data_IF_456479771344
#
_entry.id   IF_456479771344
#
_cell.length_a   1.000
_cell.length_b   1.000
_cell.length_c   1.000
_cell.angle_alpha   90.00
_cell.angle_beta   90.00
_cell.angle_gamma   90.00
#
_symmetry.space_group_name_H-M   'P 1'
#
loop_
_entity.id
_entity.type
_entity.pdbx_description
1 polymer ?
#
# COMPACT_ATOMS: atom_id res chain seq x y z
N UNK A 1 -3.82 32.79 24.94
CA UNK A 1 -3.54 32.98 23.52
C UNK A 1 -4.02 31.53 22.89
N UNK A 2 -4.27 32.61 21.50
CA UNK A 2 -5.47 31.97 21.10
C UNK A 2 -4.49 30.44 19.84
N UNK A 3 -5.46 29.29 20.06
CA UNK A 3 -5.12 28.32 18.95
C UNK A 3 -5.40 29.17 17.80
N UNK A 4 -4.22 28.89 16.93
CA UNK A 4 -3.88 29.03 15.53
C UNK A 4 -5.16 29.06 14.42
N UNK A 5 -6.25 29.10 14.36
CA UNK A 5 -7.11 28.69 13.33
C UNK A 5 -6.41 27.91 12.18
N UNK A 6 -5.68 28.54 11.39
CA UNK A 6 -5.68 28.32 10.21
C UNK A 6 -4.80 26.53 10.13
N UNK A 7 -4.51 26.50 11.60
CA UNK A 7 -3.10 25.22 11.50
C UNK A 7 -4.40 23.92 11.97
N UNK A 8 -5.50 24.70 12.94
CA UNK A 8 -6.69 23.89 12.83
C UNK A 8 -7.13 23.21 11.62
N UNK A 9 -7.91 24.06 10.99
CA UNK A 9 -8.38 24.11 9.56
C UNK A 9 -7.29 23.16 8.42
N UNK A 10 -5.96 23.12 8.59
CA UNK A 10 -5.67 23.03 7.53
C UNK A 10 -5.14 21.38 8.15
N UNK A 11 -4.81 21.14 9.35
CA UNK A 11 -4.67 19.89 9.53
C UNK A 11 -6.07 19.23 9.84
N UNK A 12 -7.20 19.60 9.75
CA UNK A 12 -8.74 19.36 9.75
C UNK A 12 -8.70 18.89 7.90
N UNK A 13 -9.16 19.36 7.57
CA UNK A 13 -8.83 19.47 5.81
C UNK A 13 -7.94 18.27 5.49
N UNK A 14 -6.85 18.24 5.99
CA UNK A 14 -6.33 16.72 4.96
C UNK A 14 -6.10 15.75 5.49
N UNK A 15 -6.18 15.74 7.48
CA UNK A 15 -7.00 14.44 7.55
C UNK A 15 -8.57 14.40 7.44
N UNK A 16 -9.38 14.99 7.01
CA UNK A 16 -10.45 14.56 6.15
C UNK A 16 -10.55 13.88 4.68
N UNK A 17 -9.75 14.47 3.92
CA UNK A 17 -9.05 14.12 2.75
C UNK A 17 -8.65 12.71 2.65
N UNK A 18 -7.91 12.53 3.87
CA UNK A 18 -6.97 10.62 4.22
C UNK A 18 -8.15 10.19 4.52
N UNK A 19 -9.13 10.48 5.37
CA UNK A 19 -10.31 9.76 5.85
C UNK A 19 -11.28 9.29 4.61
N UNK A 20 -11.78 9.86 3.75
CA UNK A 20 -12.22 9.88 2.77
C UNK A 20 -11.45 9.07 1.82
N UNK A 21 -10.23 8.98 1.45
CA UNK A 21 -9.31 8.44 0.58
C UNK A 21 -9.40 6.56 1.46
N UNK A 22 -9.18 6.25 2.96
CA UNK A 22 -9.25 5.31 3.78
C UNK A 22 -10.51 4.98 3.27
N UNK A 23 -11.87 5.24 3.52
CA UNK A 23 -12.88 4.30 2.61
C UNK A 23 -13.06 4.45 1.72
N UNK A 24 -12.72 4.69 0.61
CA UNK A 24 -12.84 4.80 -0.79
C UNK A 24 -11.52 3.25 -1.39
N UNK A 25 -10.65 3.41 -0.83
CA UNK A 25 -9.62 2.38 -0.54
C UNK A 25 -10.51 0.94 -0.05
N UNK A 26 -10.66 0.99 1.22
CA UNK A 26 -11.64 -0.21 2.25
C UNK A 26 -12.54 -0.37 1.18
N UNK A 27 -13.51 0.00 1.21
CA UNK A 27 -14.57 -0.08 -0.22
C UNK A 27 -14.59 -1.29 -1.02
N UNK A 28 -13.24 -0.35 -2.41
CA UNK A 28 -12.38 -1.10 -3.21
C UNK A 28 -12.03 -2.48 -2.74
N UNK A 29 -11.14 -2.29 -1.99
CA UNK A 29 -10.48 -3.75 -1.17
C UNK A 29 -11.37 -4.85 -1.16
N UNK A 30 -12.36 -4.23 -0.13
CA UNK A 30 -13.63 -4.91 0.19
C UNK A 30 -14.79 -5.81 -1.07
N UNK A 31 -14.92 -4.76 -2.17
CA UNK A 31 -15.45 -5.31 -3.04
C UNK A 31 -14.56 -6.50 -3.99
N UNK A 32 -13.33 -6.08 -4.33
CA UNK A 32 -12.61 -6.72 -4.83
C UNK A 32 -12.30 -8.11 -4.00
N UNK A 33 -12.69 -7.82 -2.58
CA UNK A 33 -12.61 -9.57 -1.66
C UNK A 33 -13.75 -9.96 -2.12
N UNK A 34 -15.15 -9.60 -1.96
CA UNK A 34 -16.14 -10.31 -2.26
C UNK A 34 -16.43 -10.79 -3.67
N UNK A 35 -15.85 -10.07 -5.05
CA UNK A 35 -16.39 -10.37 -6.04
C UNK A 35 -15.49 -11.63 -6.57
N UNK A 36 -14.35 -11.61 -5.59
CA UNK A 36 -13.64 -13.06 -5.88
C UNK A 36 -13.71 -14.49 -5.33
N UNK A 37 -14.26 -13.80 -4.05
CA UNK A 37 -14.49 -14.60 -3.16
C UNK A 37 -16.05 -15.85 -3.06
N UNK A 38 -16.45 -15.62 -4.65
CA UNK A 38 -17.69 -16.86 -4.92
C UNK A 38 -17.49 -18.08 -4.71
N UNK A 39 -15.63 -18.30 -4.56
CA UNK A 39 -15.27 -20.08 -4.48
C UNK A 39 -14.61 -20.25 -2.80
N UNK A 40 -15.33 -21.39 -1.92
CA UNK A 40 -15.43 -21.69 -0.87
C UNK A 40 -14.16 -21.77 -0.01
N UNK A 41 -13.07 -21.47 -0.84
CA UNK A 41 -11.78 -22.20 -0.08
C UNK A 41 -10.41 -20.84 -0.42
N UNK A 42 -10.96 -19.62 0.52
CA UNK A 42 -10.59 -18.08 1.17
C UNK A 42 -9.51 -17.93 2.21
N UNK A 43 -8.97 -19.27 2.27
CA UNK A 43 -8.00 -19.06 3.45
C UNK A 43 -6.40 -18.54 3.31
N UNK A 44 -6.32 -19.16 1.63
CA UNK A 44 -4.89 -18.68 1.40
C UNK A 44 -5.02 -17.64 0.47
N UNK A 45 -6.59 -16.90 0.26
CA UNK A 45 -6.18 -15.33 -0.87
C UNK A 45 -5.42 -14.42 -0.70
N UNK A 46 -4.53 -14.42 -1.61
CA UNK A 46 -4.38 -13.20 -2.41
C UNK A 46 -3.41 -12.21 -1.36
N UNK A 47 -2.46 -11.80 -0.63
CA UNK A 47 -1.99 -11.03 0.48
C UNK A 47 -2.22 -9.95 0.28
N UNK A 48 -2.04 -9.14 -1.02
CA UNK A 48 -2.17 -8.24 -1.56
C UNK A 48 -3.55 -7.35 -1.52
N UNK A 49 -4.56 -8.10 -1.37
CA UNK A 49 -5.94 -7.36 -1.06
C UNK A 49 -6.09 -7.66 0.68
N UNK A 50 -5.32 -8.37 1.24
CA UNK A 50 -5.79 -8.13 2.21
C UNK A 50 -4.68 -7.29 3.25
N UNK A 51 -3.83 -6.86 2.77
CA UNK A 51 -2.86 -5.92 3.08
C UNK A 51 -2.91 -4.75 2.27
N UNK A 52 -4.11 -4.30 1.17
CA UNK A 52 -4.76 -2.98 1.17
C UNK A 52 -5.93 -2.74 2.07
N UNK A 53 -6.91 -4.14 2.45
CA UNK A 53 -7.61 -3.67 3.58
C UNK A 53 -7.06 -3.26 4.83
N UNK A 54 -6.04 -3.97 5.41
CA UNK A 54 -5.17 -3.37 6.57
C UNK A 54 -4.92 -1.97 6.32
N UNK A 55 -4.26 -1.69 5.14
CA UNK A 55 -3.76 -0.32 4.95
C UNK A 55 -4.94 0.92 4.70
N UNK A 56 -5.96 0.02 4.41
CA UNK A 56 -7.32 1.02 4.19
C UNK A 56 -7.87 1.35 5.35
N UNK A 57 -7.77 0.31 6.67
CA UNK A 57 -8.30 0.62 7.73
C UNK A 57 -7.57 1.55 8.27
N UNK A 58 -5.94 1.78 8.91
CA UNK A 58 -5.10 2.17 9.12
C UNK A 58 -5.49 3.72 8.97
N UNK A 59 -5.50 3.80 7.79
CA UNK A 59 -5.76 5.22 7.13
C UNK A 59 -7.09 6.15 7.58
N UNK A 60 -7.92 5.52 7.58
CA UNK A 60 -9.30 5.92 8.08
C UNK A 60 -9.84 5.69 9.56
N UNK A 61 -8.77 5.23 10.76
CA UNK A 61 -8.45 5.06 11.45
C UNK A 61 -7.67 6.63 12.44
N UNK A 62 -6.34 6.85 11.51
CA UNK A 62 -5.84 8.17 11.44
C UNK A 62 -6.52 9.40 10.95
N UNK A 63 -7.07 9.34 9.79
CA UNK A 63 -7.71 10.15 9.49
C UNK A 63 -8.97 10.69 10.39
N UNK A 64 -9.63 9.78 11.25
CA UNK A 64 -10.78 10.00 11.71
C UNK A 64 -9.79 10.51 13.40
N UNK A 65 -9.00 10.07 14.02
CA UNK A 65 -8.52 10.73 15.56
C UNK A 65 -8.01 12.25 14.71
N UNK A 66 -7.27 12.31 13.53
CA UNK A 66 -6.57 13.40 13.31
C UNK A 66 -8.07 14.40 13.06
N UNK A 67 -8.91 13.83 12.40
CA UNK A 67 -10.37 15.23 12.06
C UNK A 67 -10.61 15.65 13.70
N UNK A 68 -11.22 14.52 14.41
CA UNK A 68 -11.54 14.40 15.48
C UNK A 68 -10.91 15.34 16.88
N UNK A 69 -9.86 14.66 16.77
CA UNK A 69 -8.79 15.28 17.74
C UNK A 69 -8.40 16.80 17.18
N UNK A 70 -8.68 17.73 16.38
CA UNK A 70 -8.53 18.70 15.58
C UNK A 70 -10.08 19.80 15.77
N UNK A 71 -10.59 18.98 15.74
CA UNK A 71 -11.85 19.26 16.10
C UNK A 71 -12.77 20.12 17.03
N UNK A 72 -12.41 18.72 18.16
CA UNK A 72 -12.88 18.76 19.94
C UNK A 72 -11.61 19.29 20.32
N UNK A 73 -10.89 19.53 20.28
CA UNK A 73 -9.48 20.22 20.87
C UNK A 73 -9.16 19.39 22.34
N UNK A 74 -9.14 17.79 21.53
CA UNK A 74 -9.32 16.70 22.59
C UNK A 74 -7.64 16.45 22.36
N UNK A 75 -6.98 17.15 23.52
CA UNK A 75 -5.07 16.69 23.88
C UNK A 75 -5.12 14.84 23.68
N UNK A 76 -5.63 14.07 24.37
CA UNK A 76 -5.56 12.39 24.08
C UNK A 76 -5.61 12.18 22.63
N UNK A 77 -6.68 12.81 22.14
CA UNK A 77 -6.81 12.39 20.64
C UNK A 77 -5.69 12.94 19.72
N UNK A 78 -5.67 14.00 19.91
CA UNK A 78 -4.13 14.55 19.34
C UNK A 78 -2.66 13.57 19.62
N UNK A 79 -2.75 13.37 21.10
CA UNK A 79 -1.28 12.90 21.46
C UNK A 79 -1.48 10.96 20.94
N UNK A 80 -2.74 10.61 20.67
CA UNK A 80 -2.74 8.86 20.01
C UNK A 80 -2.36 9.11 18.74
N UNK A 81 -3.47 10.03 17.83
CA UNK A 81 -2.96 10.78 16.20
C UNK A 81 -1.26 10.57 15.85
N UNK A 82 -0.30 11.50 17.31
CA UNK A 82 0.56 11.77 16.72
C UNK A 82 1.72 10.31 17.17
N UNK A 83 1.46 9.92 18.12
CA UNK A 83 1.68 8.43 18.53
C UNK A 83 1.89 7.52 17.62
N UNK A 84 1.10 7.28 16.56
CA UNK A 84 0.15 6.39 15.70
C UNK A 84 1.13 6.59 14.70
N UNK A 85 1.48 7.91 14.34
CA UNK A 85 1.92 8.23 13.18
C UNK A 85 3.74 8.43 13.48
N UNK A 86 4.06 8.23 14.33
CA UNK A 86 5.61 7.91 14.83
C UNK A 86 5.63 6.74 15.19
N UNK A 87 4.94 5.93 15.05
CA UNK A 87 5.08 3.85 15.17
C UNK A 87 4.82 3.65 13.67
N UNK A 88 4.15 4.72 12.70
CA UNK A 88 4.25 4.51 11.36
C UNK A 88 5.38 4.54 10.92
N UNK A 89 5.80 6.08 11.31
CA UNK A 89 6.93 6.54 10.61
C UNK A 89 8.24 5.34 10.70
N UNK A 90 8.12 4.88 12.34
CA UNK A 90 9.63 3.98 12.38
C UNK A 90 9.61 2.83 11.59
N UNK A 91 8.39 1.89 11.38
CA UNK A 91 8.11 0.74 11.02
C UNK A 91 8.56 1.11 9.41
N UNK A 92 7.75 2.40 8.76
CA UNK A 92 8.68 2.64 7.42
C UNK A 92 9.79 2.86 7.04
N UNK A 93 10.63 3.24 8.43
CA UNK A 93 11.74 3.27 8.18
C UNK A 93 12.53 2.07 8.29
N UNK A 94 12.22 1.21 9.35
CA UNK A 94 12.62 -0.16 9.64
C UNK A 94 12.34 -1.31 7.99
N UNK A 95 11.23 -0.93 7.45
CA UNK A 95 10.55 -1.79 6.58
C UNK A 95 11.78 -1.19 4.88
N UNK A 96 11.76 0.07 4.84
CA UNK A 96 12.81 0.47 3.92
C UNK A 96 14.11 -0.12 4.14
N UNK A 97 14.85 0.07 5.54
CA UNK A 97 16.13 -0.55 5.96
C UNK A 97 16.06 -2.38 5.52
N UNK A 98 15.40 -2.95 6.20
CA UNK A 98 15.54 -4.18 6.03
C UNK A 98 15.36 -4.85 4.16
N UNK A 99 14.08 -4.14 3.77
CA UNK A 99 14.32 -4.50 2.06
C UNK A 99 15.36 -4.02 1.47
N UNK A 100 15.90 -2.84 1.39
CA UNK A 100 17.30 -2.59 0.77
C UNK A 100 18.27 -3.20 1.87
N UNK A 101 18.34 -3.61 2.63
CA UNK A 101 19.44 -5.08 3.08
C UNK A 101 19.27 -6.45 2.64
N UNK A 102 18.40 -6.52 2.52
CA UNK A 102 17.95 -7.94 2.49
C UNK A 102 17.10 -8.35 1.19
N UNK A 103 17.30 -7.58 0.05
CA UNK A 103 16.79 -6.98 -1.49
C UNK A 103 17.06 -8.90 -1.84
N UNK A 104 17.69 -9.90 -1.90
CA UNK A 104 17.63 -11.30 -2.20
C UNK A 104 16.84 -12.20 -1.77
N UNK A 105 16.77 -12.34 -0.03
CA UNK A 105 15.45 -12.82 0.38
C UNK A 105 14.33 -12.26 0.22
N UNK A 106 13.94 -10.81 0.16
CA UNK A 106 12.62 -10.47 -0.43
C UNK A 106 12.29 -10.86 -1.77
N UNK A 107 13.07 -10.89 -3.05
CA UNK A 107 13.00 -11.50 -4.18
C UNK A 107 12.65 -13.04 -3.98
N UNK A 108 13.41 -14.15 -3.18
CA UNK A 108 12.97 -15.37 -2.87
C UNK A 108 11.66 -15.73 -2.33
N UNK A 109 10.99 -14.52 -0.96
CA UNK A 109 9.92 -14.69 -0.81
C UNK A 109 9.20 -14.68 -1.51
N UNK A 110 8.65 -13.44 -2.07
CA UNK A 110 8.08 -13.39 -3.03
C UNK A 110 7.74 -14.27 -4.44
N UNK A 111 8.80 -14.83 -4.64
CA UNK A 111 8.64 -15.81 -5.75
C UNK A 111 8.17 -17.39 -4.99
N UNK A 112 8.78 -17.43 -3.67
CA UNK A 112 8.13 -18.57 -3.12
C UNK A 112 6.71 -18.40 -2.84
N UNK A 113 6.18 -17.20 -2.51
CA UNK A 113 4.66 -17.02 -2.35
C UNK A 113 3.97 -16.95 -3.54
N UNK A 114 4.50 -16.83 -4.95
CA UNK A 114 3.97 -16.81 -6.08
C UNK A 114 3.90 -18.02 -6.18
N UNK A 115 4.72 -19.19 -6.23
CA UNK A 115 4.66 -20.37 -6.61
C UNK A 115 3.36 -21.38 -6.02
N UNK A 116 2.94 -20.61 -4.97
CA UNK A 116 1.47 -21.20 -4.42
C UNK A 116 0.16 -21.30 -5.29
N UNK A 117 0.46 -20.45 -6.43
CA UNK A 117 -0.67 -20.78 -7.74
C UNK A 117 -0.35 -21.08 -8.87
N UNK A 118 0.57 -21.85 -8.35
CA UNK A 118 1.14 -23.26 -9.75
C UNK A 118 1.15 -24.84 -9.32
N UNK A 119 0.50 -25.44 -10.43
CA UNK A 119 0.25 -24.79 -11.70
C UNK A 119 -0.85 -24.46 -12.05
N UNK A 120 -0.65 -23.28 -12.81
CA UNK A 120 -1.61 -22.03 -13.06
C UNK A 120 -2.52 -22.67 -14.07
N UNK A 121 -2.49 -23.62 -14.66
CA UNK A 121 -3.82 -24.05 -15.72
C UNK A 121 -4.65 -24.93 -14.28
N UNK A 122 -4.22 -24.67 -13.25
CA UNK A 122 -5.34 -25.39 -11.90
C UNK A 122 -6.03 -24.33 -11.42
N UNK A 123 -5.67 -23.20 -11.72
CA UNK A 123 -6.55 -22.31 -11.08
C UNK A 123 -7.87 -21.59 -11.70
N UNK A 124 -8.82 -21.02 -10.71
CA UNK A 124 -10.12 -20.43 -11.48
C UNK A 124 -9.99 -19.25 -12.33
N UNK A 125 -10.89 -20.00 -13.34
CA UNK A 125 -11.20 -19.10 -14.37
C UNK A 125 -10.68 -17.80 -14.93
N UNK A 126 -10.95 -17.26 -13.55
CA UNK A 126 -11.45 -15.29 -12.87
C UNK A 126 -9.72 -15.06 -13.04
N UNK A 127 -9.34 -16.21 -12.26
CA UNK A 127 -7.49 -16.08 -11.83
C UNK A 127 -6.67 -16.42 -12.89
N UNK A 128 -6.97 -17.47 -13.99
CA UNK A 128 -6.74 -17.08 -15.00
C UNK A 128 -6.61 -15.92 -16.20
N UNK A 129 -7.65 -15.50 -16.32
CA UNK A 129 -8.00 -14.32 -16.87
C UNK A 129 -7.14 -13.37 -16.80
N UNK A 130 -7.40 -12.90 -15.25
CA UNK A 130 -6.49 -11.92 -14.81
C UNK A 130 -4.91 -11.54 -15.07
N UNK A 131 -4.35 -13.07 -15.14
CA UNK A 131 -2.85 -13.42 -15.03
C UNK A 131 -3.03 -12.93 -16.53
N UNK A 132 -3.84 -13.99 -17.16
CA UNK A 132 -3.38 -13.74 -19.05
C UNK A 132 -3.46 -11.75 -19.43
N UNK A 133 -4.65 -11.21 -18.65
CA UNK A 133 -4.31 -9.51 -19.18
C UNK A 133 -2.68 -9.20 -18.62
N UNK A 134 -2.82 -9.25 -17.48
CA UNK A 134 -0.88 -8.97 -16.45
C UNK A 134 0.21 -9.55 -17.82
N UNK A 135 -0.16 -10.57 -18.18
CA UNK A 135 0.85 -11.19 -19.01
C UNK A 135 1.17 -10.50 -20.62
N UNK A 136 -0.32 -10.04 -21.18
CA UNK A 136 -0.53 -9.36 -22.39
C UNK A 136 -0.01 -7.50 -22.27
N UNK A 137 0.12 -7.14 -21.18
CA UNK A 137 0.39 -5.89 -20.68
C UNK A 137 1.44 -5.80 -20.15
N UNK A 138 2.42 -7.08 -19.48
CA UNK A 138 3.82 -7.10 -19.14
C UNK A 138 4.27 -7.29 -20.47
N UNK A 139 3.92 -8.27 -21.34
CA UNK A 139 4.97 -9.13 -22.65
C UNK A 139 5.57 -10.03 -21.46
N UNK A 140 5.31 -10.85 -20.40
CA UNK A 140 5.92 -12.18 -19.95
C UNK A 140 5.19 -13.25 -19.75
N UNK A 141 5.63 -14.01 -19.48
CA UNK A 141 4.71 -15.55 -19.53
C UNK A 141 4.70 -16.10 -18.39
N UNK A 142 3.88 -17.08 -17.66
CA UNK A 142 3.86 -17.47 -16.73
C UNK A 142 4.35 -16.43 -15.17
N UNK A 143 4.60 -17.16 -14.37
CA UNK A 143 4.74 -16.27 -12.91
C UNK A 143 6.05 -16.54 -12.39
N UNK A 144 6.60 -17.80 -12.76
CA UNK A 144 8.23 -17.82 -11.47
C UNK A 144 9.11 -18.73 -12.76
N UNK A 145 8.51 -19.38 -13.23
CA UNK A 145 9.20 -20.50 -13.76
C UNK A 145 9.26 -20.38 -15.63
N UNK A 146 8.47 -19.20 -15.92
CA UNK A 146 8.41 -18.89 -17.35
C UNK A 146 7.37 -19.51 -17.60
N UNK A 147 7.09 -19.99 -19.08
CA UNK A 147 6.27 -20.42 -20.07
C UNK A 147 5.77 -22.27 -19.24
N UNK A 148 6.93 -22.91 -18.40
CA UNK A 148 6.74 -23.59 -18.48
C UNK A 148 5.89 -24.01 -16.34
N UNK A 149 4.97 -23.00 -16.32
CA UNK A 149 4.31 -22.90 -15.00
C UNK A 149 2.81 -23.18 -15.77
N UNK A 150 2.36 -23.38 -16.96
CA UNK A 150 1.14 -23.69 -17.44
C UNK A 150 1.83 -25.17 -18.05
N UNK A 151 0.35 -26.12 -17.76
CA UNK A 151 0.47 -26.95 -18.69
C UNK A 151 0.05 -27.21 -20.29
N UNK A 152 -0.72 -25.93 -20.28
CA UNK A 152 -1.45 -25.87 -21.78
C UNK A 152 -1.29 -24.36 -21.77
N UNK A 153 0.10 -23.72 -22.97
CA UNK A 153 0.65 -22.44 -23.01
C UNK A 153 -0.98 -21.32 -23.01
N UNK A 154 -1.56 -20.35 -22.60
CA UNK A 154 -2.57 -19.84 -23.42
C UNK A 154 -1.70 -18.74 -24.30
N UNK A 155 -3.11 -17.81 -25.06
CA UNK A 155 -2.30 -16.98 -26.01
C UNK A 155 -1.56 -15.56 -25.74
N UNK A 156 -2.22 -15.52 -24.51
CA UNK A 156 -1.47 -14.60 -23.52
C UNK A 156 -0.01 -14.17 -23.49
N UNK A 157 0.96 -15.46 -23.58
CA UNK A 157 2.06 -15.55 -23.81
C UNK A 157 2.56 -15.72 -25.39
N UNK A 158 1.93 -15.66 -25.95
CA UNK A 158 2.31 -16.03 -27.48
C UNK A 158 2.86 -14.31 -27.70
N UNK A 159 4.22 -13.97 -28.51
CA UNK A 159 4.14 -12.96 -29.27
C UNK A 159 4.93 -12.82 -30.48
N UNK A 160 4.95 -11.69 -31.34
CA UNK A 160 5.30 -12.00 -32.53
C UNK A 160 7.08 -11.65 -33.20
N UNK A 161 7.46 -12.83 -33.76
CA UNK A 161 8.62 -13.13 -33.95
C UNK A 161 9.54 -11.88 -33.97
N UNK A 162 8.65 -10.91 -34.67
CA UNK A 162 10.07 -9.58 -34.68
C UNK A 162 9.75 -8.43 -33.19
N UNK A 163 9.49 -8.54 -32.60
CA UNK A 163 9.22 -8.18 -30.66
C UNK A 163 11.01 -8.95 -30.23
N UNK A 164 11.89 -7.42 -29.56
CA UNK A 164 13.38 -7.61 -29.49
C UNK A 164 13.03 -8.96 -27.74
N UNK A 165 11.70 -8.86 -27.34
CA UNK A 165 11.68 -9.63 -25.84
C UNK A 165 11.45 -11.06 -26.67
N UNK A 166 11.05 -11.23 -27.62
CA UNK A 166 10.80 -12.59 -28.20
C UNK A 166 11.56 -13.74 -28.52
N UNK A 167 12.02 -14.53 -28.16
CA UNK A 167 12.74 -15.79 -28.18
C UNK A 167 12.10 -16.98 -29.55
N UNK A 168 13.25 -17.45 -29.64
CA UNK A 168 12.99 -18.78 -30.70
C UNK A 168 10.95 -19.04 -30.55
N UNK A 169 10.19 -19.51 -31.51
CA UNK A 169 8.63 -20.08 -31.03
C UNK A 169 7.63 -19.14 -30.63
N UNK A 170 7.92 -18.07 -31.14
CA UNK A 170 6.97 -16.70 -30.70
C UNK A 170 6.04 -16.82 -29.31
N UNK A 171 7.35 -17.12 -28.50
CA UNK A 171 6.32 -17.26 -26.53
C UNK A 171 7.73 -16.44 -25.95
N UNK A 172 6.70 -15.61 -24.85
CA UNK A 172 7.55 -15.05 -24.31
C UNK A 172 8.33 -16.02 -23.09
N UNK A 173 9.49 -15.64 -22.74
CA UNK A 173 10.33 -16.60 -22.11
C UNK A 173 10.57 -16.13 -20.45
N UNK A 174 10.77 -14.66 -20.36
CA UNK A 174 10.75 -13.95 -19.54
C UNK A 174 9.19 -14.37 -18.26
N UNK A 175 9.74 -14.76 -16.86
CA UNK A 175 8.64 -14.44 -16.11
C UNK A 175 8.14 -13.41 -15.77
N UNK A 176 7.03 -13.32 -15.17
CA UNK A 176 6.29 -11.89 -15.03
C UNK A 176 6.72 -11.78 -13.38
N UNK A 177 7.25 -12.49 -12.67
CA UNK A 177 7.70 -12.36 -11.53
C UNK A 177 9.22 -11.33 -11.84
N UNK A 178 10.15 -11.48 -12.42
CA UNK A 178 11.36 -11.10 -12.98
C UNK A 178 10.93 -9.79 -13.89
N UNK A 179 9.95 -9.84 -14.87
CA UNK A 179 9.68 -8.70 -15.60
C UNK A 179 9.19 -7.61 -14.48
N UNK A 180 8.78 -7.96 -13.59
CA UNK A 180 8.21 -6.71 -12.60
C UNK A 180 9.07 -6.28 -11.42
N UNK A 181 10.12 -7.18 -10.92
CA UNK A 181 11.16 -7.24 -10.13
C UNK A 181 12.15 -6.11 -11.23
N UNK A 182 12.39 -6.57 -12.42
CA UNK A 182 13.08 -5.72 -13.34
C UNK A 182 12.80 -4.11 -13.30
N UNK A 183 11.17 -4.59 -14.05
CA UNK A 183 10.29 -2.65 -14.02
C UNK A 183 10.93 -2.16 -12.68
N UNK A 184 10.27 -2.69 -11.51
CA UNK A 184 10.70 -2.24 -10.14
C UNK A 184 11.85 -1.28 -9.93
N UNK A 185 13.40 -2.04 -10.37
CA UNK A 185 14.30 -1.42 -10.11
C UNK A 185 15.13 -0.28 -11.04
N UNK A 186 14.06 -0.35 -12.49
CA UNK A 186 13.88 0.59 -13.54
C UNK A 186 13.09 2.05 -13.05
N UNK A 187 12.42 1.79 -12.31
CA UNK A 187 11.35 2.70 -11.71
C UNK A 187 11.65 2.90 -10.65
N UNK A 188 13.02 2.51 -9.74
CA UNK A 188 13.47 2.38 -8.37
C UNK A 188 13.50 3.86 -7.73
N UNK A 189 14.06 5.50 -8.69
CA UNK A 189 14.10 6.36 -8.64
C UNK A 189 12.37 6.86 -7.99
N UNK A 190 11.69 6.64 -8.96
CA UNK A 190 10.40 6.95 -8.53
C UNK A 190 9.22 6.23 -7.30
N UNK A 191 9.48 5.24 -7.21
CA UNK A 191 9.29 4.38 -5.77
C UNK A 191 9.69 5.04 -4.32
N UNK A 192 11.31 5.54 -4.39
CA UNK A 192 11.68 6.16 -3.67
C UNK A 192 11.34 8.02 -3.25
N UNK A 193 11.49 8.56 -4.58
CA UNK A 193 10.66 9.84 -4.50
C UNK A 193 8.86 9.60 -4.17
N UNK A 194 8.05 8.94 -3.75
CA UNK A 194 6.89 8.42 -3.19
C UNK A 194 7.17 7.97 -1.97
N UNK A 195 7.99 7.63 -1.42
CA UNK A 195 8.49 7.17 -0.08
C UNK A 195 9.00 8.50 0.65
N UNK A 196 10.01 8.92 0.17
CA UNK A 196 10.08 10.15 0.64
C UNK A 196 9.20 10.92 0.74
N UNK A 197 7.82 11.37 -0.32
CA UNK A 197 6.74 12.11 0.10
C UNK A 197 5.57 11.93 1.12
N UNK A 198 5.88 10.38 1.39
CA UNK A 198 5.09 10.40 2.17
C UNK A 198 5.53 10.19 4.25
N UNK A 199 6.99 9.93 3.52
CA UNK A 199 7.91 10.42 5.25
C UNK A 199 7.89 12.42 5.47
N UNK A 200 7.97 12.53 4.53
CA UNK A 200 7.46 14.10 4.45
C UNK A 200 6.11 14.72 5.25
N UNK A 201 5.42 14.12 4.31
CA UNK A 201 3.79 14.26 5.21
C UNK A 201 3.48 13.81 6.34
N UNK A 202 3.99 12.47 6.59
CA UNK A 202 4.34 12.00 8.54
C UNK A 202 4.76 12.78 9.24
N UNK A 203 5.73 13.76 9.07
CA UNK A 203 6.82 14.42 9.68
C UNK A 203 5.57 15.52 9.55
N UNK A 204 4.91 16.37 8.63
CA UNK A 204 3.86 17.30 8.65
C UNK A 204 2.68 17.14 9.67
N UNK A 205 2.57 16.02 9.72
CA UNK A 205 1.59 15.82 10.18
C UNK A 205 1.77 15.44 12.17
N UNK A 206 2.95 14.95 12.08
CA UNK A 206 3.68 14.94 13.52
C UNK A 206 3.88 16.59 14.00
N UNK A 207 4.15 17.79 13.60
CA UNK A 207 4.50 18.77 13.59
C UNK A 207 2.98 19.76 14.38
N UNK A 208 2.33 19.30 12.72
CA UNK A 208 1.33 20.27 13.30
C UNK A 208 0.24 19.40 14.69
N UNK A 209 0.29 18.27 14.47
CA UNK A 209 -0.16 17.28 15.88
C UNK A 209 0.06 17.96 17.06
N UNK A 210 1.47 17.99 17.38
CA UNK A 210 2.16 18.65 18.54
C UNK A 210 1.73 19.91 18.80
N UNK A 211 2.54 21.04 17.92
CA UNK A 211 1.78 22.22 17.76
C UNK A 211 0.16 23.04 18.16
N UNK A 212 -0.27 21.90 17.71
CA UNK A 212 -2.11 21.86 17.88
C UNK A 212 -1.85 21.32 19.46
N UNK A 213 -1.22 20.55 19.87
CA UNK A 213 -0.92 19.96 21.47
C UNK A 213 -1.15 20.91 22.38
N UNK A 214 0.20 21.70 22.20
CA UNK A 214 0.61 22.22 22.72
C UNK A 214 -0.19 23.57 23.04
N UNK A 215 -0.53 23.97 22.34
CA UNK A 215 -1.38 25.55 21.70
C UNK A 215 -2.87 24.94 22.73
N UNK A 216 -3.08 23.51 22.58
CA UNK A 216 -4.49 23.60 23.40
C UNK A 216 -3.73 23.29 25.24
N UNK A 217 -2.56 23.09 25.48
CA UNK A 217 -1.93 22.68 26.61
C UNK A 217 -2.09 24.09 27.31
N UNK A 218 -1.24 25.38 26.34
CA UNK A 218 -1.45 26.19 27.51
C UNK A 218 -2.44 26.95 27.11
N UNK A 219 -3.40 26.44 26.62
CA UNK A 219 -5.29 27.39 26.57
C UNK A 219 -5.54 26.98 27.95
N UNK A 220 -5.76 25.66 28.20
CA UNK A 220 -6.34 24.87 29.33
C UNK A 220 -5.73 25.55 30.78
N UNK A 221 -4.08 25.64 30.64
CA UNK A 221 -3.55 25.82 31.21
C UNK A 221 -4.08 27.36 32.42
N UNK A 222 -4.02 28.25 31.07
CA UNK A 222 -3.96 29.60 31.38
C UNK A 222 -5.76 29.80 32.12
N UNK A 223 -6.71 29.12 31.74
CA UNK A 223 -8.29 29.18 32.26
C UNK A 223 -8.32 28.72 33.85
N UNK A 224 -7.13 27.75 33.85
CA UNK A 224 -6.86 26.96 35.51
C UNK A 224 -6.17 28.26 35.97
N UNK A 225 -5.40 29.05 36.04
CA UNK A 225 -4.93 29.90 36.43
C UNK A 225 -6.12 31.41 37.07
N UNK A 226 -6.74 31.54 35.93
CA UNK A 226 -8.17 32.73 36.27
C UNK A 226 -8.78 32.35 37.01
N UNK A 227 -8.80 30.84 37.40
CA UNK A 227 -10.24 30.37 38.05
C UNK A 227 -9.68 30.21 39.53
N UNK A 228 -8.75 30.31 40.40
CA UNK A 228 -8.05 30.33 41.17
C UNK A 228 -8.21 32.15 42.08
#
# INVERSE_FOLDING_TARGET
MAVNKCIKYLLFFFNLLFWISGCIILGVSIYLKVSKDGNVITNESLPGIDLMIAIGVIILVLGFLGCWGAIRENRCLLLLFFISLLVIFVLLLAAGILGAVEEKKVKIWMKDRLKTFIPLSSQPDNVIEDLEKLQKELKCCGLVNGPSDWTKIPESCRCNATETDCKSNAIYQESCSDKIINLMEQHLEVVLGIAFAIAILLIFGMVFSMILYCQISRKDGATTTTTA
#
